data_IF_168602900626
#
_entry.id   IF_168602900626
#
_cell.length_a   1.000
_cell.length_b   1.000
_cell.length_c   1.000
_cell.angle_alpha   90.00
_cell.angle_beta   90.00
_cell.angle_gamma   90.00
#
_symmetry.space_group_name_H-M   'P 1'
#
loop_
_entity.id
_entity.type
_entity.pdbx_description
1 polymer ?
#
# COMPACT_ATOMS: atom_id res chain seq x y z
N UNK A 1 8.56 -50.38 -115.02
CA UNK A 1 7.96 -49.37 -115.26
C UNK A 1 8.24 -47.85 -115.41
N UNK A 2 8.75 -46.49 -116.25
CA UNK A 2 9.05 -45.46 -115.91
C UNK A 2 7.82 -44.45 -117.12
N UNK A 3 7.31 -44.04 -116.61
CA UNK A 3 6.32 -43.10 -116.69
C UNK A 3 7.05 -41.51 -117.51
N UNK A 4 6.51 -41.12 -118.74
CA UNK A 4 7.47 -39.37 -119.00
C UNK A 4 7.01 -38.55 -118.04
N UNK A 5 8.30 -37.57 -117.77
CA UNK A 5 8.13 -36.92 -117.15
C UNK A 5 6.98 -35.35 -117.28
N UNK A 6 6.36 -35.29 -117.15
CA UNK A 6 5.17 -33.78 -117.61
C UNK A 6 6.52 -32.50 -117.50
N UNK A 7 6.00 -31.16 -118.15
CA UNK A 7 6.91 -30.37 -118.58
C UNK A 7 6.59 -29.29 -117.02
N UNK A 8 7.01 -28.04 -117.04
CA UNK A 8 7.05 -27.66 -115.38
C UNK A 8 6.07 -26.67 -115.31
N UNK A 9 5.49 -26.51 -116.37
CA UNK A 9 4.08 -25.80 -116.26
C UNK A 9 2.67 -26.61 -116.67
N UNK A 10 3.06 -28.01 -116.68
CA UNK A 10 2.06 -28.70 -116.34
C UNK A 10 0.96 -28.30 -115.14
N UNK A 11 -0.34 -27.91 -115.74
CA UNK A 11 -1.27 -27.05 -114.89
C UNK A 11 -2.68 -28.21 -115.32
N UNK A 12 -2.94 -29.26 -115.69
CA UNK A 12 -3.72 -30.03 -116.06
C UNK A 12 -3.99 -31.17 -115.29
N UNK A 13 -5.01 -32.37 -116.11
CA UNK A 13 -4.45 -33.65 -115.46
C UNK A 13 -3.79 -34.90 -115.70
N UNK A 14 -2.59 -34.60 -116.41
CA UNK A 14 -1.38 -35.23 -116.57
C UNK A 14 -1.03 -36.37 -115.35
N UNK A 15 -0.26 -37.29 -115.88
CA UNK A 15 0.36 -38.71 -114.69
C UNK A 15 1.31 -37.68 -114.32
N UNK A 16 1.39 -37.43 -112.57
CA UNK A 16 2.48 -36.97 -112.30
C UNK A 16 3.73 -38.23 -111.97
N UNK A 17 4.58 -37.75 -112.30
CA UNK A 17 6.17 -39.22 -111.85
C UNK A 17 6.57 -38.45 -110.72
N UNK A 18 7.35 -39.63 -110.07
CA UNK A 18 8.04 -39.09 -108.53
C UNK A 18 8.83 -37.74 -109.48
N UNK A 19 9.64 -37.75 -110.17
CA UNK A 19 10.75 -36.82 -110.55
C UNK A 19 10.00 -35.59 -110.95
N UNK A 20 8.84 -35.00 -111.64
CA UNK A 20 8.08 -33.58 -111.39
C UNK A 20 7.84 -33.42 -110.33
N UNK A 21 7.02 -34.31 -109.34
CA UNK A 21 6.36 -33.72 -107.86
C UNK A 21 7.61 -33.27 -106.99
N UNK A 22 9.15 -34.10 -107.09
CA UNK A 22 10.24 -33.90 -106.24
C UNK A 22 11.13 -32.51 -107.02
N UNK A 23 10.97 -32.24 -108.53
CA UNK A 23 10.98 -30.99 -108.91
C UNK A 23 10.25 -29.94 -108.92
N UNK A 24 8.81 -30.39 -108.78
CA UNK A 24 8.20 -28.89 -108.39
C UNK A 24 8.22 -28.47 -106.90
N UNK A 25 8.59 -29.27 -106.06
CA UNK A 25 8.79 -29.53 -104.44
C UNK A 25 9.81 -28.59 -104.47
N UNK A 26 11.05 -29.21 -105.13
CA UNK A 26 12.43 -28.20 -104.69
C UNK A 26 12.32 -26.80 -106.00
N UNK A 27 11.66 -26.75 -106.72
CA UNK A 27 11.26 -25.20 -107.34
C UNK A 27 10.17 -24.43 -105.78
N UNK A 28 9.72 -24.95 -105.26
CA UNK A 28 8.82 -24.16 -104.03
C UNK A 28 9.68 -23.68 -103.02
N UNK A 29 10.34 -25.15 -102.66
CA UNK A 29 11.52 -24.92 -101.49
C UNK A 29 12.21 -23.27 -101.89
N UNK A 30 13.12 -24.10 -102.95
CA UNK A 30 13.88 -23.35 -103.79
C UNK A 30 13.96 -21.82 -103.96
N UNK A 31 12.31 -21.18 -104.24
CA UNK A 31 11.61 -20.01 -104.38
C UNK A 31 11.79 -19.10 -103.15
N UNK A 32 12.08 -20.13 -101.72
CA UNK A 32 12.04 -19.51 -100.74
C UNK A 32 12.65 -19.31 -99.52
N UNK A 33 14.28 -20.26 -99.91
CA UNK A 33 15.38 -20.33 -99.11
C UNK A 33 15.36 -19.54 -97.49
N UNK A 34 15.67 -18.28 -98.26
CA UNK A 34 16.12 -17.80 -97.02
C UNK A 34 14.59 -17.30 -96.61
N UNK A 35 13.53 -17.24 -96.48
CA UNK A 35 12.07 -17.34 -95.87
C UNK A 35 12.43 -18.55 -95.24
N UNK A 36 12.44 -19.43 -95.56
CA UNK A 36 12.56 -20.91 -94.71
C UNK A 36 13.79 -20.90 -93.72
N UNK A 37 14.84 -20.37 -94.04
CA UNK A 37 16.04 -20.34 -93.01
C UNK A 37 15.39 -19.38 -92.14
N UNK A 38 14.80 -18.11 -92.00
CA UNK A 38 14.62 -17.38 -91.40
C UNK A 38 13.33 -18.25 -90.46
N UNK A 39 12.53 -18.76 -91.08
CA UNK A 39 11.38 -19.40 -90.02
C UNK A 39 12.13 -20.76 -88.93
N UNK A 40 13.21 -21.56 -89.68
CA UNK A 40 14.56 -22.50 -88.93
C UNK A 40 14.88 -21.78 -87.96
N UNK A 41 15.74 -20.59 -87.89
CA UNK A 41 16.21 -19.57 -87.57
C UNK A 41 15.34 -19.24 -86.10
N UNK A 42 13.63 -18.45 -86.99
CA UNK A 42 13.15 -18.41 -85.61
C UNK A 42 12.49 -19.63 -84.23
N UNK A 43 12.23 -20.58 -84.93
CA UNK A 43 11.90 -21.83 -84.55
C UNK A 43 13.21 -22.05 -83.55
N UNK A 44 14.62 -21.94 -83.54
CA UNK A 44 15.30 -22.42 -82.98
C UNK A 44 15.28 -21.45 -81.98
N UNK A 45 15.24 -20.31 -82.02
CA UNK A 45 15.26 -18.79 -81.37
C UNK A 45 14.56 -18.72 -80.36
N UNK A 46 13.42 -19.15 -80.51
CA UNK A 46 12.26 -19.74 -79.54
C UNK A 46 12.28 -21.30 -78.57
N UNK A 47 13.27 -22.11 -79.14
CA UNK A 47 14.02 -22.95 -78.19
C UNK A 47 13.17 -24.49 -78.64
N UNK A 48 12.65 -24.86 -80.19
CA UNK A 48 11.86 -25.05 -81.03
C UNK A 48 10.77 -26.16 -79.66
N UNK A 49 10.38 -25.01 -78.87
CA UNK A 49 8.96 -25.53 -78.12
C UNK A 49 7.48 -25.49 -78.92
N UNK A 50 7.19 -26.76 -78.73
CA UNK A 50 5.72 -26.32 -78.90
C UNK A 50 4.61 -25.81 -78.26
N UNK A 51 4.74 -25.15 -77.37
CA UNK A 51 4.02 -25.38 -76.02
C UNK A 51 4.94 -23.76 -75.58
N UNK A 52 5.63 -22.86 -76.41
CA UNK A 52 6.08 -21.81 -76.23
C UNK A 52 5.24 -21.02 -75.47
N UNK A 53 4.02 -20.57 -75.92
CA UNK A 53 3.05 -20.05 -75.24
C UNK A 53 2.73 -20.15 -73.58
N UNK A 54 2.77 -21.36 -73.64
CA UNK A 54 1.89 -22.18 -72.60
C UNK A 54 3.63 -21.74 -71.45
N UNK A 55 4.27 -22.29 -71.87
CA UNK A 55 5.88 -22.60 -71.40
C UNK A 55 6.27 -21.12 -70.79
N UNK A 56 5.92 -19.86 -71.27
CA UNK A 56 6.27 -18.85 -71.24
C UNK A 56 5.05 -18.29 -69.95
N UNK A 57 3.90 -18.53 -70.08
CA UNK A 57 2.83 -18.00 -69.27
C UNK A 57 2.97 -18.84 -67.88
N UNK A 58 3.12 -19.87 -67.94
CA UNK A 58 3.44 -20.99 -66.42
C UNK A 58 4.67 -20.34 -66.03
N UNK A 59 5.53 -19.87 -66.55
CA UNK A 59 7.16 -19.06 -66.09
C UNK A 59 6.55 -17.75 -65.88
N UNK A 60 6.23 -16.72 -66.18
CA UNK A 60 5.46 -15.56 -65.88
C UNK A 60 4.21 -15.74 -64.50
N UNK A 61 3.51 -16.72 -64.38
CA UNK A 61 2.50 -17.15 -63.58
C UNK A 61 3.40 -17.98 -62.04
N UNK A 62 4.46 -18.37 -62.18
CA UNK A 62 4.88 -18.81 -61.12
C UNK A 62 5.98 -17.21 -60.47
N UNK A 63 5.71 -16.31 -61.06
CA UNK A 63 6.31 -15.10 -60.55
C UNK A 63 5.24 -13.97 -59.62
N UNK A 64 6.10 -14.13 -58.56
CA UNK A 64 5.01 -13.09 -57.78
C UNK A 64 4.61 -11.83 -58.09
N UNK A 65 3.27 -11.29 -57.74
CA UNK A 65 2.69 -10.39 -58.21
C UNK A 65 3.46 -8.95 -57.50
N UNK A 66 3.48 -7.75 -58.52
CA UNK A 66 4.30 -6.82 -58.26
C UNK A 66 3.35 -5.96 -57.03
N UNK A 67 4.04 -6.26 -55.51
CA UNK A 67 3.76 -5.70 -54.50
C UNK A 67 4.47 -5.15 -53.94
N UNK A 68 4.35 -3.47 -53.62
CA UNK A 68 5.41 -2.32 -52.95
C UNK A 68 5.76 -3.04 -51.66
N UNK A 69 5.19 -4.12 -50.49
CA UNK A 69 5.42 -4.31 -49.47
C UNK A 69 6.20 -5.19 -49.42
N UNK A 70 6.01 -6.28 -50.46
CA UNK A 70 7.08 -7.45 -50.48
C UNK A 70 7.78 -7.14 -51.26
N UNK A 71 8.77 -6.27 -52.05
CA UNK A 71 9.12 -5.99 -52.69
C UNK A 71 10.18 -5.33 -51.83
N UNK A 72 9.50 -4.40 -50.94
CA UNK A 72 10.54 -3.99 -49.50
C UNK A 72 11.20 -4.95 -48.45
N UNK A 73 10.57 -5.90 -48.14
CA UNK A 73 10.91 -6.79 -47.25
C UNK A 73 11.33 -7.79 -48.41
N UNK A 74 11.84 -7.86 -49.92
CA UNK A 74 13.01 -8.52 -50.82
C UNK A 74 14.47 -8.43 -50.03
N UNK A 75 14.00 -6.66 -49.95
CA UNK A 75 15.61 -5.34 -49.96
C UNK A 75 16.14 -5.38 -48.97
N UNK A 76 15.83 -6.28 -47.55
CA UNK A 76 16.07 -5.85 -46.23
C UNK A 76 17.21 -7.26 -46.18
N UNK A 77 18.06 -6.89 -45.69
CA UNK A 77 19.28 -7.65 -45.67
C UNK A 77 19.30 -7.90 -44.15
N UNK A 78 18.96 -9.75 -44.06
CA UNK A 78 18.27 -9.78 -42.26
C UNK A 78 20.31 -9.54 -41.45
N UNK A 79 19.87 -9.20 -40.53
CA UNK A 79 21.32 -9.17 -39.61
C UNK A 79 20.95 -10.27 -38.56
N UNK A 80 22.20 -10.50 -37.58
CA UNK A 80 21.86 -11.02 -36.46
C UNK A 80 20.93 -10.54 -35.55
N UNK A 81 20.12 -11.28 -34.43
CA UNK A 81 19.34 -11.01 -33.54
C UNK A 81 18.98 -9.43 -34.15
N UNK A 82 18.19 -9.34 -35.14
CA UNK A 82 17.63 -7.84 -35.48
C UNK A 82 15.86 -9.11 -36.20
N UNK A 83 14.83 -7.53 -36.13
CA UNK A 83 13.46 -7.75 -35.98
C UNK A 83 13.01 -7.22 -36.96
N UNK A 84 12.12 -7.23 -38.24
CA UNK A 84 11.83 -6.30 -38.93
C UNK A 84 10.15 -5.75 -38.38
N UNK A 85 10.12 -4.43 -38.65
CA UNK A 85 8.98 -3.82 -38.44
C UNK A 85 8.93 -2.46 -39.18
N UNK A 86 7.48 -2.03 -39.28
CA UNK A 86 7.40 -0.64 -39.97
C UNK A 86 7.30 0.12 -39.36
N UNK A 87 8.12 1.66 -40.50
CA UNK A 87 8.08 2.96 -39.22
C UNK A 87 6.79 3.67 -39.47
N UNK A 88 6.47 4.88 -38.66
CA UNK A 88 5.47 5.31 -39.01
C UNK A 88 4.95 6.26 -40.47
N UNK A 89 6.40 6.07 -41.37
CA UNK A 89 6.32 6.26 -42.75
C UNK A 89 5.94 4.72 -43.92
N UNK A 90 5.53 3.78 -43.12
CA UNK A 90 5.45 2.39 -43.66
C UNK A 90 6.51 1.62 -44.09
N UNK A 91 7.28 2.07 -43.79
CA UNK A 91 8.73 1.80 -44.20
C UNK A 91 9.43 0.12 -43.90
N UNK A 92 9.86 -0.77 -43.93
CA UNK A 92 9.97 -1.60 -43.33
C UNK A 92 11.75 -1.46 -42.74
N UNK A 93 11.22 -1.62 -41.64
CA UNK A 93 13.48 -1.86 -41.21
C UNK A 93 13.49 -2.83 -39.83
N UNK A 94 14.94 -2.95 -39.83
CA UNK A 94 15.40 -4.03 -38.88
C UNK A 94 15.24 -3.29 -37.31
N UNK A 95 15.29 -3.77 -36.66
CA UNK A 95 15.13 -3.27 -34.86
C UNK A 95 16.40 -4.48 -34.05
N UNK A 96 17.51 -4.25 -33.47
CA UNK A 96 18.20 -4.81 -32.78
C UNK A 96 17.56 -5.39 -31.43
N UNK A 97 17.45 -7.05 -31.56
CA UNK A 97 16.75 -7.33 -30.14
C UNK A 97 17.70 -7.75 -28.96
N UNK A 98 17.58 -7.29 -27.64
CA UNK A 98 18.22 -7.85 -26.53
C UNK A 98 18.33 -9.37 -26.49
N UNK A 99 19.04 -10.48 -25.86
CA UNK A 99 18.90 -11.53 -25.30
C UNK A 99 18.10 -11.77 -24.44
N UNK A 100 17.39 -10.53 -23.30
CA UNK A 100 16.32 -11.02 -22.97
C UNK A 100 14.98 -10.92 -24.11
N UNK A 101 14.80 -10.16 -25.09
CA UNK A 101 13.72 -9.81 -25.61
C UNK A 101 14.05 -11.05 -26.40
N UNK A 102 14.46 -11.60 -27.12
CA UNK A 102 14.46 -12.66 -27.81
C UNK A 102 13.86 -14.05 -27.16
N UNK A 103 14.74 -14.50 -25.77
CA UNK A 103 14.87 -15.23 -24.46
C UNK A 103 12.82 -14.94 -24.72
N UNK A 104 12.42 -13.41 -24.37
CA UNK A 104 10.98 -13.52 -23.80
C UNK A 104 9.99 -13.93 -25.18
N UNK A 105 10.20 -13.58 -26.39
CA UNK A 105 9.67 -13.81 -27.17
C UNK A 105 9.08 -15.45 -28.08
N UNK A 106 10.39 -16.30 -27.52
CA UNK A 106 10.60 -17.77 -27.36
C UNK A 106 9.81 -18.49 -26.73
N UNK A 107 9.09 -18.04 -25.93
CA UNK A 107 8.22 -18.43 -24.78
C UNK A 107 6.83 -18.18 -25.37
N UNK A 108 6.15 -19.37 -25.01
CA UNK A 108 4.49 -20.01 -25.52
C UNK A 108 3.92 -19.76 -23.57
N UNK A 109 4.35 -19.36 -22.92
CA UNK A 109 3.15 -19.49 -21.31
C UNK A 109 3.90 -18.24 -20.49
N UNK A 110 2.42 -17.44 -20.26
CA UNK A 110 2.95 -16.41 -19.46
C UNK A 110 3.60 -16.61 -18.33
N UNK A 111 3.65 -18.05 -17.75
CA UNK A 111 4.56 -18.62 -16.19
C UNK A 111 5.93 -18.00 -16.91
N UNK A 112 6.62 -19.05 -17.91
CA UNK A 112 7.43 -18.36 -18.41
C UNK A 112 8.13 -17.12 -18.70
N UNK A 113 7.25 -16.54 -19.39
CA UNK A 113 7.43 -14.93 -20.05
C UNK A 113 8.02 -14.30 -18.01
N UNK A 114 6.82 -14.80 -17.48
CA UNK A 114 7.01 -13.89 -16.38
C UNK A 114 8.14 -14.07 -15.32
N UNK A 115 8.56 -15.46 -15.61
CA UNK A 115 10.31 -16.08 -15.18
C UNK A 115 10.94 -14.89 -15.61
N UNK A 116 11.08 -14.92 -17.51
CA UNK A 116 12.07 -14.13 -18.24
C UNK A 116 12.25 -12.80 -18.19
N UNK A 117 11.04 -12.46 -17.51
CA UNK A 117 11.32 -10.72 -17.13
C UNK A 117 11.41 -10.99 -15.36
N UNK A 118 11.39 -11.85 -14.84
CA UNK A 118 12.24 -11.72 -13.12
C UNK A 118 11.08 -11.25 -12.49
N UNK A 119 9.84 -11.69 -12.75
CA UNK A 119 8.69 -11.41 -11.66
C UNK A 119 8.23 -12.10 -11.06
N UNK A 120 8.16 -11.73 -9.24
CA UNK A 120 8.40 -12.66 -7.92
C UNK A 120 6.83 -13.22 -7.79
N UNK A 121 6.43 -13.86 -6.98
CA UNK A 121 5.15 -13.93 -6.93
C UNK A 121 4.47 -13.03 -6.11
N UNK A 122 4.62 -11.50 -6.45
CA UNK A 122 3.75 -10.74 -6.07
C UNK A 122 3.20 -10.28 -7.63
N UNK A 123 3.35 -10.71 -8.29
CA UNK A 123 2.73 -10.65 -9.64
C UNK A 123 1.56 -11.12 -10.49
N UNK A 124 1.23 -12.47 -9.35
CA UNK A 124 0.39 -13.29 -9.80
C UNK A 124 -0.58 -13.51 -8.58
N UNK A 125 -0.46 -12.29 -8.02
CA UNK A 125 -1.07 -12.35 -6.46
C UNK A 125 -2.56 -11.75 -6.33
N UNK A 126 -3.23 -11.93 -5.89
CA UNK A 126 -4.98 -10.85 -5.97
C UNK A 126 -4.26 -9.80 -4.78
N UNK A 127 -4.16 -8.73 -4.84
CA UNK A 127 -4.07 -7.73 -3.83
C UNK A 127 -5.65 -8.34 -2.91
N UNK A 128 -5.03 -7.78 -1.64
CA UNK A 128 -6.31 -7.96 -0.15
C UNK A 128 -7.40 -6.81 -0.93
N UNK A 129 -8.24 -7.67 -0.37
CA UNK A 129 -9.85 -6.65 -0.63
C UNK A 129 -10.28 -5.56 0.75
N UNK A 130 -9.50 -5.82 1.63
CA UNK A 130 -9.68 -5.09 3.15
C UNK A 130 -8.40 -5.37 3.91
N UNK A 131 -8.28 -5.06 5.34
CA UNK A 131 -7.57 -5.21 6.12
C UNK A 131 -7.76 -6.88 6.63
N UNK A 132 -8.43 -6.91 6.74
CA UNK A 132 -9.13 -8.60 7.03
C UNK A 132 -9.14 -9.68 6.28
N UNK A 133 -8.81 -9.35 4.95
CA UNK A 133 -8.57 -10.25 4.06
C UNK A 133 -7.64 -11.17 4.23
N UNK A 134 -7.94 -12.35 5.24
CA UNK A 134 -7.26 -13.39 5.35
C UNK A 134 -6.81 -14.52 4.44
N UNK A 135 -7.46 -14.25 3.33
CA UNK A 135 -7.11 -15.46 2.63
C UNK A 135 -6.16 -15.96 1.87
N UNK A 136 -5.43 -16.97 1.98
CA UNK A 136 -4.53 -17.76 1.97
C UNK A 136 -3.62 -17.62 0.16
N UNK A 137 -2.75 -16.45 0.24
CA UNK A 137 -2.38 -16.22 -1.25
C UNK A 137 -2.03 -14.92 -1.47
N UNK A 138 -3.33 -14.12 -0.96
CA UNK A 138 -3.43 -12.62 -1.67
C UNK A 138 -1.90 -12.17 -1.13
N UNK A 139 -1.90 -11.02 -2.04
CA UNK A 139 -0.79 -9.75 -1.84
C UNK A 139 -1.23 -8.83 -0.72
N UNK A 140 -0.42 -8.77 0.92
CA UNK A 140 -1.04 -7.94 1.06
C UNK A 140 -0.53 -6.15 0.84
N UNK A 141 -1.53 -5.36 1.20
CA UNK A 141 -1.68 -4.20 1.01
C UNK A 141 -1.01 -3.16 2.02
N UNK A 142 0.07 -2.69 2.14
CA UNK A 142 0.45 -1.83 3.16
C UNK A 142 -0.37 -0.62 3.38
N UNK A 143 -0.82 -0.17 3.95
CA UNK A 143 -1.20 1.26 4.58
C UNK A 143 -2.98 1.87 3.99
N UNK A 144 -2.96 0.81 2.90
CA UNK A 144 -4.52 1.28 1.89
C UNK A 144 -5.27 1.44 2.98
N UNK A 145 -5.80 0.10 3.87
CA UNK A 145 -6.64 0.13 4.35
C UNK A 145 -6.36 0.33 5.81
N UNK A 146 -5.30 0.63 6.72
CA UNK A 146 -4.61 0.82 7.79
C UNK A 146 -3.76 1.46 8.26
N UNK A 147 -2.75 1.20 9.02
CA UNK A 147 -1.59 2.52 9.02
C UNK A 147 -1.35 3.00 7.60
N UNK A 148 -1.97 3.84 7.23
CA UNK A 148 -1.15 4.67 5.88
C UNK A 148 -1.85 5.04 5.08
N UNK A 149 -3.70 4.62 5.21
CA UNK A 149 -4.90 5.37 4.44
C UNK A 149 -4.49 6.96 5.17
N UNK A 150 -4.80 7.75 3.85
CA UNK A 150 -5.26 8.89 3.86
C UNK A 150 -6.37 9.39 3.50
N UNK A 151 -7.23 9.76 4.75
CA UNK A 151 -8.31 9.71 5.01
C UNK A 151 -9.29 11.31 4.37
N UNK A 152 -9.73 11.06 3.63
CA UNK A 152 -10.94 12.57 2.93
C UNK A 152 -11.83 12.58 4.41
N UNK A 153 -12.44 13.78 3.61
CA UNK A 153 -13.78 14.18 4.43
C UNK A 153 -14.45 13.83 3.84
N UNK A 154 -15.24 13.07 3.27
CA UNK A 154 -15.80 12.41 2.56
C UNK A 154 -16.13 11.22 3.00
N UNK A 155 -14.86 10.76 3.43
CA UNK A 155 -14.51 9.34 3.94
C UNK A 155 -15.35 9.21 5.36
N UNK A 156 -14.97 10.11 5.89
CA UNK A 156 -15.55 10.53 7.63
C UNK A 156 -17.05 9.80 7.97
N UNK A 157 -17.05 9.11 8.95
CA UNK A 157 -18.40 8.87 9.36
C UNK A 157 -18.61 9.99 10.29
N UNK A 158 -20.26 10.54 9.98
CA UNK A 158 -20.85 11.42 11.10
C UNK A 158 -21.63 11.02 11.82
N UNK A 159 -22.20 10.80 12.78
CA UNK A 159 -22.22 10.82 14.13
C UNK A 159 -23.29 11.87 14.19
N UNK A 160 -24.87 12.00 15.32
CA UNK A 160 -25.07 13.18 16.07
C UNK A 160 -24.73 13.05 17.48
N UNK A 161 -24.87 11.72 17.95
CA UNK A 161 -24.34 11.59 19.37
C UNK A 161 -24.24 10.13 19.60
N UNK A 162 -24.87 9.86 21.39
CA UNK A 162 -24.80 9.03 21.91
C UNK A 162 -25.48 7.35 20.85
N UNK A 163 -26.51 7.89 20.51
CA UNK A 163 -27.88 7.33 20.21
C UNK A 163 -27.02 6.21 18.62
N UNK A 164 -26.54 7.09 17.70
CA UNK A 164 -26.35 6.41 16.75
C UNK A 164 -25.08 5.65 16.53
N UNK A 165 -24.17 7.00 17.16
CA UNK A 165 -22.64 5.95 17.58
C UNK A 165 -22.75 4.75 18.06
N UNK A 166 -23.49 4.49 19.28
CA UNK A 166 -23.73 3.26 20.00
C UNK A 166 -23.91 1.90 19.05
N UNK A 167 -25.13 2.56 18.09
CA UNK A 167 -25.36 1.55 16.81
C UNK A 167 -24.22 0.86 15.95
N UNK A 168 -23.66 1.98 15.53
CA UNK A 168 -22.64 1.30 14.80
C UNK A 168 -21.19 1.24 16.13
N UNK A 169 -21.08 1.24 16.92
CA UNK A 169 -20.69 0.61 17.37
C UNK A 169 -20.75 -0.96 18.22
N UNK A 170 -21.96 -1.78 18.18
CA UNK A 170 -22.06 -2.98 17.96
C UNK A 170 -21.49 -3.76 17.05
N UNK A 171 -21.55 -3.21 16.01
CA UNK A 171 -21.37 -3.97 14.49
C UNK A 171 -19.78 -3.39 14.06
N UNK A 172 -19.33 -2.58 14.41
CA UNK A 172 -18.14 -2.51 14.25
C UNK A 172 -17.28 -3.10 14.20
N UNK A 173 -16.25 -3.04 13.20
CA UNK A 173 -15.16 -4.78 13.06
C UNK A 173 -13.90 -3.52 13.42
N UNK A 174 -12.78 -4.42 13.47
CA UNK A 174 -11.53 -3.59 14.00
C UNK A 174 -10.81 -2.39 12.50
N UNK A 175 -10.60 -1.46 12.95
CA UNK A 175 -9.66 -0.63 12.29
C UNK A 175 -9.63 0.80 12.50
N UNK A 176 -9.15 1.14 11.31
CA UNK A 176 -9.15 2.82 11.72
C UNK A 176 -10.16 3.56 10.90
N UNK A 177 -10.63 4.44 11.63
CA UNK A 177 -12.21 5.20 10.91
C UNK A 177 -12.25 6.62 11.72
N UNK A 178 -12.21 7.45 10.07
CA UNK A 178 -12.19 8.49 10.66
C UNK A 178 -13.57 9.06 11.03
N UNK A 179 -14.01 9.64 11.91
CA UNK A 179 -14.98 10.12 12.97
C UNK A 179 -15.32 11.13 12.53
N UNK A 180 -16.55 11.90 12.60
CA UNK A 180 -17.33 13.06 12.97
C UNK A 180 -18.33 12.97 13.98
N UNK A 181 -18.67 13.67 15.50
CA UNK A 181 -19.06 13.65 15.71
C UNK A 181 -20.06 15.12 16.57
N UNK A 182 -21.27 15.42 16.06
CA UNK A 182 -21.85 16.91 16.52
C UNK A 182 -21.97 16.88 18.29
N UNK A 183 -22.34 15.79 18.76
CA UNK A 183 -22.44 15.72 20.67
C UNK A 183 -21.50 14.90 20.98
N UNK A 184 -20.54 15.15 21.53
CA UNK A 184 -19.96 13.87 22.13
C UNK A 184 -20.14 13.73 23.44
N UNK A 185 -20.70 15.05 24.16
CA UNK A 185 -20.38 15.23 25.71
C UNK A 185 -20.62 13.86 26.76
N UNK A 186 -21.74 13.36 25.91
CA UNK A 186 -22.27 11.95 26.97
C UNK A 186 -20.96 10.93 26.60
N UNK A 187 -20.57 10.39 25.37
CA UNK A 187 -19.73 9.48 24.72
C UNK A 187 -18.26 9.45 25.03
N UNK A 188 -17.74 10.56 25.23
CA UNK A 188 -16.37 11.02 25.39
C UNK A 188 -16.49 12.36 26.95
N UNK A 189 -15.48 11.94 27.54
CA UNK A 189 -15.59 12.72 29.04
C UNK A 189 -14.65 14.20 28.73
N UNK A 190 -15.47 15.28 28.74
CA UNK A 190 -14.77 16.60 28.63
C UNK A 190 -14.34 17.50 27.15
N UNK A 191 -15.01 16.09 26.22
CA UNK A 191 -15.36 16.84 24.97
C UNK A 191 -16.98 17.33 24.59
N UNK A 192 -17.17 18.33 23.91
CA UNK A 192 -18.40 18.62 23.46
C UNK A 192 -18.58 18.16 21.90
N UNK A 193 -17.66 18.02 21.60
CA UNK A 193 -17.86 17.38 19.49
C UNK A 193 -15.93 16.59 19.34
N UNK A 194 -16.37 15.78 18.54
CA UNK A 194 -15.10 14.78 18.39
C UNK A 194 -15.21 15.12 16.97
N UNK A 195 -13.57 15.24 16.69
CA UNK A 195 -13.64 15.54 15.00
C UNK A 195 -12.36 14.32 15.06
N UNK A 196 -12.23 13.41 14.62
CA UNK A 196 -10.61 12.64 14.25
C UNK A 196 -10.51 11.29 14.18
N UNK A 197 -10.22 10.40 14.28
CA UNK A 197 -9.52 8.85 13.96
C UNK A 197 -9.82 8.87 15.07
N UNK A 198 -10.45 7.26 15.22
CA UNK A 198 -10.90 6.31 15.97
C UNK A 198 -10.37 4.67 15.91
N UNK A 199 -9.32 4.60 16.21
CA UNK A 199 -8.79 3.06 16.23
C UNK A 199 -9.30 1.95 16.92
N UNK A 200 -10.50 1.28 16.45
CA UNK A 200 -11.21 -0.07 16.57
C UNK A 200 -10.21 -1.35 17.01
N UNK A 201 -10.41 -2.15 18.46
CA UNK A 201 -9.82 -3.20 18.28
C UNK A 201 -10.43 -4.03 18.87
N UNK A 202 -10.36 -5.18 18.57
CA UNK A 202 -11.41 -6.17 19.40
C UNK A 202 -10.76 -7.27 20.40
N UNK A 203 -11.32 -7.20 21.44
CA UNK A 203 -10.45 -7.82 22.59
C UNK A 203 -10.58 -9.45 22.05
N UNK A 204 -9.43 -9.94 22.51
CA UNK A 204 -9.01 -11.40 21.63
C UNK A 204 -9.56 -12.48 23.11
N UNK A 205 -10.06 -11.50 23.95
CA UNK A 205 -10.72 -12.42 25.22
C UNK A 205 -12.13 -12.02 25.50
N UNK A 206 -13.04 -13.32 26.04
CA UNK A 206 -14.45 -13.20 26.86
C UNK A 206 -15.63 -12.69 25.46
N UNK A 207 -15.57 -13.32 24.00
CA UNK A 207 -16.29 -12.35 23.18
C UNK A 207 -16.91 -13.94 22.12
N UNK A 208 -18.06 -13.63 22.45
CA UNK A 208 -18.91 -14.75 20.84
C UNK A 208 -17.85 -14.59 19.39
N UNK A 209 -17.32 -15.85 19.05
CA UNK A 209 -16.58 -15.42 17.81
C UNK A 209 -17.27 -15.34 16.15
N UNK A 210 -18.80 -15.54 16.13
CA UNK A 210 -19.02 -15.22 15.31
C UNK A 210 -20.30 -14.32 15.40
N UNK A 211 -20.85 -13.33 15.92
CA UNK A 211 -21.43 -12.03 16.68
C UNK A 211 -20.94 -11.02 16.99
N UNK A 212 -21.00 -10.08 15.77
CA UNK A 212 -20.17 -8.73 16.50
C UNK A 212 -20.68 -7.78 17.57
N UNK A 213 -21.97 -7.85 17.05
CA UNK A 213 -22.48 -7.46 18.87
C UNK A 213 -22.12 -8.13 20.03
N UNK A 214 -21.44 -9.14 20.17
CA UNK A 214 -20.70 -9.56 21.49
C UNK A 214 -19.26 -9.91 21.59
N UNK A 215 -19.20 -8.67 20.49
CA UNK A 215 -17.47 -8.58 20.14
C UNK A 215 -17.09 -7.19 21.63
N UNK A 216 -16.44 -7.66 22.41
CA UNK A 216 -15.92 -6.78 23.05
C UNK A 216 -14.52 -5.78 22.42
N UNK A 217 -14.96 -4.53 22.41
CA UNK A 217 -14.46 -3.84 21.70
C UNK A 217 -13.46 -2.92 22.65
N UNK A 218 -12.43 -2.69 21.82
CA UNK A 218 -11.45 -1.29 22.86
C UNK A 218 -10.85 -0.52 21.92
N UNK A 219 -11.10 1.00 21.66
CA UNK A 219 -11.37 1.63 21.43
C UNK A 219 -9.94 3.11 21.62
N UNK A 220 -9.49 3.50 20.76
CA UNK A 220 -8.40 4.77 20.91
C UNK A 220 -8.69 5.95 20.35
N UNK A 221 -9.72 6.54 20.68
CA UNK A 221 -10.11 8.19 19.86
C UNK A 221 -9.36 8.75 20.24
N UNK A 222 -8.70 9.21 19.02
CA UNK A 222 -7.51 10.83 18.89
C UNK A 222 -8.30 11.92 17.97
N UNK A 223 -8.71 12.79 19.54
CA UNK A 223 -9.23 13.75 18.75
C UNK A 223 -8.59 14.92 18.15
N UNK A 224 -8.79 15.36 16.97
CA UNK A 224 -8.24 16.52 16.48
C UNK A 224 -8.43 17.73 17.26
N UNK A 225 -7.60 18.87 17.56
CA UNK A 225 -7.73 20.37 18.04
C UNK A 225 -8.84 20.97 17.72
N UNK A 226 -9.63 20.94 18.43
CA UNK A 226 -10.84 21.81 18.06
C UNK A 226 -11.33 22.74 19.30
N UNK A 227 -11.47 24.25 19.37
CA UNK A 227 -11.33 24.92 20.33
C UNK A 227 -11.50 25.13 21.60
N UNK A 228 -10.01 24.13 21.30
CA UNK A 228 -9.19 23.61 23.08
C UNK A 228 -9.55 22.71 23.69
N UNK A 229 -9.97 21.87 22.73
CA UNK A 229 -10.30 20.01 22.78
C UNK A 229 -9.47 19.74 22.53
N UNK A 230 -8.53 18.82 23.00
CA UNK A 230 -7.43 17.74 22.43
C UNK A 230 -7.04 16.39 23.69
N UNK A 231 -8.06 15.22 23.54
CA UNK A 231 -7.83 14.09 24.14
C UNK A 231 -7.87 13.43 23.62
N UNK A 232 -6.96 12.11 23.85
CA UNK A 232 -7.18 10.92 23.13
C UNK A 232 -7.66 10.05 24.76
N UNK A 233 -9.33 9.71 24.44
CA UNK A 233 -9.57 8.52 25.32
C UNK A 233 -9.76 7.46 24.86
N UNK A 234 -9.73 6.78 25.54
CA UNK A 234 -9.61 5.25 25.51
C UNK A 234 -11.29 4.42 26.34
N UNK A 235 -12.07 3.59 25.47
CA UNK A 235 -13.44 3.44 25.13
C UNK A 235 -13.35 2.03 25.04
N UNK A 236 -14.51 1.69 26.14
CA UNK A 236 -14.21 0.00 25.90
C UNK A 236 -16.00 -0.37 26.08
N UNK A 237 -16.23 -1.35 24.90
CA UNK A 237 -17.73 -1.92 24.85
C UNK A 237 -17.44 -3.19 24.78
N UNK A 238 -18.27 -3.38 25.83
CA UNK A 238 -18.67 -4.85 26.64
C UNK A 238 -19.94 -5.63 26.34
N UNK A 239 -20.55 -6.50 25.88
CA UNK A 239 -21.71 -7.01 26.35
C UNK A 239 -21.72 -8.20 27.31
N UNK A 240 -22.73 -7.69 27.76
CA UNK A 240 -23.45 -9.15 29.03
C UNK A 240 -24.03 -9.98 28.93
N UNK A 241 -23.92 -11.18 28.27
CA UNK A 241 -24.19 -12.44 27.76
C UNK A 241 -25.63 -12.84 29.02
N UNK A 242 -25.32 -12.30 30.54
CA UNK A 242 -25.97 -12.87 31.34
C UNK A 242 -27.13 -11.81 31.88
N UNK A 243 -27.42 -10.78 31.46
CA UNK A 243 -28.09 -10.04 31.79
C UNK A 243 -29.02 -9.10 30.02
N UNK A 244 -28.45 -9.53 28.88
CA UNK A 244 -28.85 -9.05 27.78
C UNK A 244 -28.83 -7.44 27.61
N UNK A 245 -27.52 -7.20 28.69
CA UNK A 245 -27.24 -6.06 28.13
C UNK A 245 -25.83 -5.59 27.68
N UNK A 246 -25.85 -4.03 27.08
CA UNK A 246 -24.23 -3.64 27.00
C UNK A 246 -24.16 -3.02 27.47
N UNK A 247 -22.49 -2.62 27.61
CA UNK A 247 -21.94 -1.56 28.62
C UNK A 247 -21.20 -0.51 27.61
N UNK A 248 -20.99 0.97 27.59
CA UNK A 248 -20.03 1.28 27.50
C UNK A 248 -19.29 2.04 28.66
N UNK A 249 -18.07 2.18 28.46
CA UNK A 249 -16.93 3.56 29.24
C UNK A 249 -15.77 3.85 28.61
N UNK A 250 -15.91 4.99 28.63
CA UNK A 250 -14.77 6.09 28.10
C UNK A 250 -13.82 6.78 29.63
N UNK A 251 -12.64 6.89 29.06
CA UNK A 251 -11.79 7.23 30.13
C UNK A 251 -10.64 8.26 28.76
N UNK A 252 -10.46 9.76 29.83
CA UNK A 252 -9.41 9.99 29.16
C UNK A 252 -7.58 9.34 29.85
N UNK A 253 -6.68 9.49 28.61
CA UNK A 253 -5.90 9.11 28.43
C UNK A 253 -4.48 9.98 28.87
N UNK A 254 -4.81 10.73 27.51
CA UNK A 254 -4.13 11.81 27.79
C UNK A 254 -4.70 12.90 27.67
N UNK A 255 -4.81 14.45 27.73
CA UNK A 255 -5.32 15.64 27.89
C UNK A 255 -4.36 16.83 28.04
N UNK A 256 -4.34 17.62 26.86
CA UNK A 256 -3.36 18.93 26.77
C UNK A 256 -2.87 19.46 28.14
N UNK A 257 -2.02 20.85 27.74
CA UNK A 257 -1.22 21.38 28.99
C UNK A 257 -1.97 21.55 30.51
N UNK A 258 -3.32 21.70 30.39
CA UNK A 258 -4.30 22.61 31.51
C UNK A 258 -4.62 21.23 31.95
N UNK A 259 -5.17 19.95 31.33
CA UNK A 259 -5.85 19.15 32.13
C UNK A 259 -4.59 17.90 32.45
N UNK A 260 -3.39 18.07 32.35
CA UNK A 260 -2.05 17.57 32.80
C UNK A 260 -2.04 18.53 34.38
N UNK A 261 -2.16 19.75 34.25
CA UNK A 261 -2.41 20.60 35.46
C UNK A 261 -3.57 20.13 36.18
N UNK A 262 -4.17 19.97 35.73
CA UNK A 262 -5.92 19.71 36.63
C UNK A 262 -5.64 18.29 37.49
N UNK A 263 -5.06 17.21 36.38
CA UNK A 263 -4.60 15.85 37.03
C UNK A 263 -3.52 15.88 37.78
N UNK A 264 -2.72 16.81 37.56
CA UNK A 264 -1.50 16.90 38.60
C UNK A 264 -1.95 18.10 39.85
N UNK A 265 -2.97 18.62 40.09
CA UNK A 265 -3.66 19.74 41.11
C UNK A 265 -4.42 18.70 41.71
N UNK A 266 -4.99 17.27 41.56
CA UNK A 266 -6.49 16.82 41.78
C UNK A 266 -6.39 16.98 43.38
N UNK A 267 -7.44 17.32 44.21
CA UNK A 267 -7.76 16.82 45.75
C UNK A 267 -8.65 15.69 46.12
N UNK A 268 -8.52 15.25 46.99
CA UNK A 268 -9.65 14.38 47.73
C UNK A 268 -9.55 14.93 49.10
N UNK A 269 -10.60 14.46 49.46
CA UNK A 269 -11.16 15.00 51.11
C UNK A 269 -12.52 15.35 50.70
N UNK A 270 -13.21 15.64 51.73
CA UNK A 270 -14.62 16.60 51.62
C UNK A 270 -14.79 17.56 52.60
N UNK A 271 -13.38 18.18 52.83
CA UNK A 271 -13.61 19.51 53.80
C UNK A 271 -13.28 20.74 53.00
N UNK A 272 -13.66 21.79 53.40
CA UNK A 272 -13.82 23.04 52.74
C UNK A 272 -12.17 23.51 53.12
N UNK A 273 -11.20 23.18 53.88
CA UNK A 273 -10.24 23.60 54.26
C UNK A 273 -9.13 22.75 54.13
N UNK A 274 -9.05 21.68 54.61
CA UNK A 274 -8.44 20.14 54.50
C UNK A 274 -8.93 19.63 53.17
N UNK A 275 -7.85 19.69 52.38
CA UNK A 275 -7.96 18.21 51.54
C UNK A 275 -6.55 18.14 51.27
N UNK A 276 -6.40 16.61 50.44
CA UNK A 276 -5.01 16.02 50.11
C UNK A 276 -4.94 15.48 48.67
N UNK A 277 -3.50 15.34 48.59
CA UNK A 277 -3.23 14.87 47.30
C UNK A 277 -4.29 13.77 46.84
N UNK A 278 -4.66 13.97 45.56
CA UNK A 278 -5.58 12.68 44.72
C UNK A 278 -4.91 11.97 44.81
N UNK A 279 -5.31 10.12 44.15
CA UNK A 279 -3.71 9.19 43.63
C UNK A 279 -3.93 9.72 42.55
N UNK A 280 -2.20 9.23 42.30
CA UNK A 280 -1.78 9.76 41.26
C UNK A 280 -0.96 11.17 41.03
N UNK A 281 -1.15 11.83 42.58
CA UNK A 281 -0.49 13.41 42.24
C UNK A 281 0.43 13.25 43.04
N UNK A 282 1.44 14.55 42.76
CA UNK A 282 2.67 14.41 43.31
C UNK A 282 2.52 15.17 44.65
N UNK A 283 3.72 14.72 45.80
CA UNK A 283 3.29 15.72 46.53
C UNK A 283 4.72 16.22 47.51
N UNK A 284 5.14 16.96 47.80
CA UNK A 284 6.55 17.80 48.47
C UNK A 284 5.88 16.97 49.83
N UNK A 285 6.85 16.54 50.70
CA UNK A 285 6.20 16.29 52.12
C UNK A 285 7.97 15.68 53.14
N UNK A 286 7.56 15.74 54.33
CA UNK A 286 8.23 15.67 55.01
C UNK A 286 8.10 14.15 55.23
N UNK A 287 9.25 12.89 55.32
CA UNK A 287 9.07 11.48 56.28
C UNK A 287 9.42 11.97 57.22
N UNK A 288 8.65 11.47 58.49
CA UNK A 288 9.12 11.68 59.86
C UNK A 288 9.43 10.17 60.65
N UNK A 289 9.86 9.25 59.75
CA UNK A 289 10.61 7.94 60.76
C UNK A 289 9.02 7.56 60.73
N UNK A 290 8.74 5.56 61.27
CA UNK A 290 8.29 4.78 61.77
C UNK A 290 7.67 4.97 63.06
N UNK A 291 8.10 5.67 64.19
CA UNK A 291 7.65 6.03 65.01
C UNK A 291 8.00 7.42 66.34
N UNK A 292 7.65 7.54 66.90
CA UNK A 292 8.05 9.04 68.03
C UNK A 292 9.32 8.32 68.61
N UNK A 293 10.84 9.22 68.10
CA UNK A 293 11.89 8.90 68.50
C UNK A 293 12.71 7.95 67.90
N UNK A 294 12.57 7.36 66.62
CA UNK A 294 13.08 6.87 65.47
C UNK A 294 14.22 8.27 65.34
N UNK A 295 15.12 7.45 65.11
CA UNK A 295 17.05 7.80 65.14
C UNK A 295 17.65 7.36 64.06
N UNK A 296 16.48 6.29 62.74
CA UNK A 296 17.25 6.12 61.78
C UNK A 296 16.16 5.95 60.76
N UNK A 297 15.71 7.52 60.58
CA UNK A 297 15.08 8.51 59.84
C UNK A 297 16.08 8.31 58.29
N UNK A 298 15.51 7.44 57.50
CA UNK A 298 15.76 6.95 55.82
C UNK A 298 14.95 6.68 55.30
N UNK A 299 14.64 7.16 53.85
CA UNK A 299 14.03 6.91 52.61
C UNK A 299 14.46 6.81 51.73
N UNK A 300 14.52 5.61 50.62
CA UNK A 300 15.28 6.03 49.17
C UNK A 300 14.18 5.90 48.25
N UNK A 301 14.60 6.28 47.27
CA UNK A 301 13.36 5.68 45.91
C UNK A 301 13.05 4.68 45.78
N UNK A 302 11.38 4.78 45.31
CA UNK A 302 10.92 3.68 45.64
C UNK A 302 10.32 2.94 46.73
N UNK A 303 10.55 3.89 48.03
CA UNK A 303 10.10 3.19 49.11
C UNK A 303 8.34 3.45 49.64
N UNK A 304 7.41 2.69 49.60
CA UNK A 304 6.39 2.40 50.34
C UNK A 304 5.95 2.83 51.56
N UNK A 305 5.62 4.03 51.76
CA UNK A 305 5.58 4.36 53.64
C UNK A 305 3.82 4.47 53.21
N UNK A 306 3.36 4.80 54.63
CA UNK A 306 2.18 5.39 55.30
C UNK A 306 1.89 7.11 55.02
N UNK A 307 0.84 7.54 54.88
CA UNK A 307 0.52 8.48 55.08
C UNK A 307 0.65 9.41 56.23
N UNK A 308 0.62 8.59 57.12
CA UNK A 308 0.74 9.41 58.55
C UNK A 308 2.09 9.32 59.09
N UNK A 309 3.07 8.71 58.25
CA UNK A 309 4.21 9.00 58.92
C UNK A 309 4.81 10.37 57.86
N UNK A 310 4.15 11.06 57.20
CA UNK A 310 4.72 12.24 56.59
C UNK A 310 3.83 13.45 57.12
N UNK A 311 4.46 14.28 57.14
CA UNK A 311 3.91 15.81 57.41
C UNK A 311 4.20 16.68 55.99
N UNK A 312 3.54 17.75 55.96
CA UNK A 312 3.79 18.61 54.95
C UNK A 312 4.38 19.80 55.12
N UNK A 313 5.39 20.02 53.81
CA UNK A 313 6.21 20.78 53.99
C UNK A 313 6.09 21.62 54.33
N UNK A 314 6.64 22.52 55.57
CA UNK A 314 6.37 23.89 56.03
C UNK A 314 7.60 24.86 55.98
N UNK A 315 7.82 25.54 54.90
CA UNK A 315 8.53 26.53 55.18
C UNK A 315 8.51 28.07 55.66
N UNK A 316 9.48 28.18 56.41
CA UNK A 316 8.67 29.98 56.74
C UNK A 316 10.59 30.82 57.11
N UNK A 317 10.48 32.13 56.66
CA UNK A 317 11.46 33.03 57.15
C UNK A 317 10.82 34.53 57.31
N UNK A 318 11.54 35.07 57.91
CA UNK A 318 11.12 36.33 58.99
C UNK A 318 11.11 37.52 57.69
N UNK A 319 9.88 37.85 57.25
CA UNK A 319 9.73 38.74 56.30
C UNK A 319 10.08 40.40 56.86
N UNK A 320 9.49 40.80 58.27
CA UNK A 320 10.63 41.98 58.91
C UNK A 320 10.95 41.55 60.50
N UNK A 321 12.00 41.80 61.29
CA UNK A 321 11.62 42.66 62.30
C UNK A 321 11.43 43.86 62.72
N UNK A 322 10.28 44.14 63.84
CA UNK A 322 9.91 45.52 64.23
C UNK A 322 11.12 46.92 63.31
N UNK A 323 11.15 47.40 62.57
CA UNK A 323 11.85 48.77 61.93
C UNK A 323 11.73 48.45 59.73
N UNK A 324 11.97 49.45 59.43
CA UNK A 324 11.95 49.63 58.23
C UNK A 324 13.03 48.92 57.63
N UNK A 325 12.77 48.09 56.77
CA UNK A 325 14.26 47.49 55.97
C UNK A 325 15.31 46.09 56.56
N UNK A 326 15.03 45.63 57.72
CA UNK A 326 15.53 44.01 58.40
C UNK A 326 14.40 43.48 57.70
N UNK A 327 14.97 42.52 57.16
CA UNK A 327 15.18 41.07 56.47
C UNK A 327 15.25 39.79 57.58
N UNK A 328 14.83 38.92 57.33
CA UNK A 328 15.20 37.82 58.73
C UNK A 328 16.41 36.85 57.33
N UNK A 329 17.31 36.40 57.80
CA UNK A 329 18.67 35.72 56.98
C UNK A 329 18.17 34.03 56.87
N UNK A 330 17.84 33.88 57.91
CA UNK A 330 17.37 32.80 58.53
C UNK A 330 16.14 31.46 58.09
N UNK A 331 16.08 31.53 56.60
CA UNK A 331 15.06 29.91 56.45
C UNK A 331 14.71 28.99 57.69
N UNK A 332 13.46 28.48 58.05
CA UNK A 332 13.26 27.57 58.90
C UNK A 332 12.44 26.44 58.04
N UNK A 333 12.92 25.44 58.17
CA UNK A 333 12.01 23.78 57.38
C UNK A 333 11.20 23.32 57.96
N UNK A 334 10.51 22.36 58.44
CA UNK A 334 9.82 21.55 59.18
C UNK A 334 8.94 21.20 58.27
N UNK A 335 8.11 20.26 59.33
CA UNK A 335 7.30 19.20 58.88
C UNK A 335 5.68 19.55 59.81
N UNK A 336 5.10 19.96 59.32
CA UNK A 336 3.46 20.21 60.05
C UNK A 336 2.90 18.93 60.54
N UNK A 337 2.52 18.97 61.63
CA UNK A 337 1.52 18.12 62.51
C UNK A 337 0.50 17.33 61.65
N UNK A 338 -0.24 17.81 60.58
CA UNK A 338 -0.80 17.04 59.92
C UNK A 338 -0.43 15.85 59.21
N UNK A 339 -0.75 15.00 59.08
CA UNK A 339 -0.17 13.91 58.07
C UNK A 339 -1.11 13.64 57.07
N UNK A 340 -0.75 12.65 56.17
CA UNK A 340 -1.95 12.53 54.44
C UNK A 340 -2.40 10.74 55.06
N UNK A 341 -3.67 11.03 54.42
CA UNK A 341 -3.88 9.74 54.32
C UNK A 341 -3.40 8.80 53.01
N UNK A 342 -4.25 7.34 53.26
CA UNK A 342 -3.43 6.34 52.30
C UNK A 342 -1.84 5.83 52.00
N UNK A 343 -1.41 5.74 51.07
CA UNK A 343 0.10 5.22 50.95
C UNK A 343 0.48 6.19 49.57
N UNK A 344 2.10 5.99 50.20
CA UNK A 344 2.68 7.01 49.09
C UNK A 344 3.96 6.21 48.93
N UNK A 345 4.36 6.34 47.23
CA UNK A 345 5.57 5.82 47.07
C UNK A 345 6.48 7.08 47.05
N UNK A 346 7.53 7.35 47.19
CA UNK A 346 8.86 8.23 47.43
C UNK A 346 9.56 8.26 45.62
N UNK A 347 9.43 9.10 45.30
CA UNK A 347 9.64 9.73 43.79
C UNK A 347 11.20 10.26 44.27
N UNK A 348 11.44 10.15 45.19
CA UNK A 348 12.97 10.62 45.64
C UNK A 348 13.66 10.49 47.05
N UNK A 349 15.22 10.56 47.38
CA UNK A 349 15.27 10.34 48.76
C UNK A 349 16.85 8.89 48.72
N UNK A 350 17.88 9.04 49.49
CA UNK A 350 19.01 8.48 49.47
C UNK A 350 18.44 7.77 51.05
N UNK A 351 19.50 6.67 51.37
CA UNK A 351 19.27 5.53 53.00
C UNK A 351 20.67 5.76 52.83
N UNK A 352 21.39 7.04 52.87
CA UNK A 352 22.99 7.20 53.01
C UNK A 352 23.00 7.89 54.65
N UNK A 353 21.79 8.35 55.29
CA UNK A 353 22.11 9.55 56.42
C UNK A 353 21.05 9.17 57.45
N UNK A 354 21.71 9.26 58.66
CA UNK A 354 21.28 8.44 59.94
C UNK A 354 21.09 10.00 60.58
N UNK A 355 20.01 9.31 61.75
CA UNK A 355 19.71 11.12 62.79
C UNK A 355 18.15 10.82 62.93
N UNK A 356 18.12 12.09 63.52
CA UNK A 356 16.27 12.17 64.36
C UNK A 356 15.43 13.42 63.09
N UNK A 357 16.15 13.79 61.85
CA UNK A 357 15.94 14.91 60.98
C UNK A 357 15.08 14.46 59.76
N UNK A 358 13.88 14.35 59.66
CA UNK A 358 13.04 14.37 58.80
C UNK A 358 13.51 14.29 57.26
N UNK A 359 13.17 14.06 57.00
CA UNK A 359 13.57 13.73 54.98
C UNK A 359 12.75 14.22 54.03
N UNK A 360 12.81 16.00 53.76
CA UNK A 360 11.71 16.33 52.29
C UNK A 360 12.02 15.52 51.25
N UNK A 361 11.23 14.75 50.99
CA UNK A 361 11.13 14.72 49.59
C UNK A 361 9.93 14.54 48.42
N UNK A 362 10.16 14.29 47.46
CA UNK A 362 8.56 13.91 46.58
C UNK A 362 8.24 12.82 46.42
N UNK A 363 7.03 12.41 46.54
CA UNK A 363 6.18 11.35 46.78
C UNK A 363 5.10 11.27 45.82
N UNK A 364 4.37 10.00 45.60
CA UNK A 364 3.12 9.95 44.54
C UNK A 364 2.46 9.23 45.59
N UNK A 365 0.72 9.72 45.40
CA UNK A 365 -0.21 8.73 46.29
C UNK A 365 -0.37 7.83 45.54
N UNK A 366 -0.32 6.13 45.74
CA UNK A 366 -0.92 5.28 45.27
C UNK A 366 -1.83 4.73 45.76
N UNK A 367 -2.56 5.73 46.76
CA UNK A 367 -3.62 4.69 47.59
C UNK A 367 -4.18 5.76 48.31
#
# INVERSE_FOLDING_TARGET
PTAPTPPDDAAGNEIANAEFVRKLLAALVDSSPEALDTLNELAAALGNDPNFATTVTNALAGKQPLNGVLTAVSQITPEENTLPYFSEEGRILLAQLSEKARALLALDTPEAMRTELELKAAATMEPQSDIRDRTPGRLALSGMHGFGQAFTSTEALAFEGLSDFVEWLKKVTPGRYAVSITDSSQLLTGTTQFNGIIDVMWSPYANSESDTVRKFKTLMCYNQYYQGEHCIHYMQYRYNDSDNSWNMSSRVVVYDGDSLAYLLSRMAGSGSYFKYPAVGVPVLAVYRGTTSGDKEIKIGLGDVVQGSQLGGVNLSCTISSAGPGSYGSTPSAGATGYTFPGRYMALSGVRDSYGTSGRICLFVRIE
#
